data_IF_937497064856
#
_entry.id   IF_937497064856
#
_cell.length_a   1.000
_cell.length_b   1.000
_cell.length_c   1.000
_cell.angle_alpha   90.00
_cell.angle_beta   90.00
_cell.angle_gamma   90.00
#
_symmetry.space_group_name_H-M   'P 1'
#
loop_
_entity.id
_entity.type
_entity.pdbx_description
1 polymer ?
#
# COMPACT_ATOMS: atom_id res chain seq x y z
N UNK A 1 -8.87 -9.92 6.49
CA UNK A 1 -8.85 -9.02 5.37
C UNK A 1 -9.85 -8.90 4.84
N UNK A 2 -10.34 -7.79 3.93
CA UNK A 2 -11.36 -7.21 3.58
C UNK A 2 -10.54 -6.88 1.84
N UNK A 3 -11.61 -7.20 1.16
CA UNK A 3 -11.43 -6.96 -0.61
C UNK A 3 -12.26 -5.80 -0.07
N UNK A 4 -12.10 -4.89 -1.12
CA UNK A 4 -12.90 -3.82 -1.45
C UNK A 4 -14.38 -4.37 -2.39
N UNK A 5 -15.41 -3.77 -1.77
CA UNK A 5 -16.77 -4.05 -2.21
C UNK A 5 -16.58 -3.55 -3.75
N UNK A 6 -17.43 -4.17 -4.37
CA UNK A 6 -17.51 -3.39 -6.16
C UNK A 6 -18.24 -2.21 -5.62
N UNK A 7 -17.47 -1.30 -6.61
CA UNK A 7 -18.55 -0.01 -7.42
C UNK A 7 -18.93 -0.70 -8.30
N UNK A 8 -19.79 0.25 -9.14
CA UNK A 8 -20.65 -0.06 -10.26
C UNK A 8 -19.87 0.32 -10.94
N UNK A 9 -19.82 -0.31 -12.31
CA UNK A 9 -18.64 -0.95 -13.35
C UNK A 9 -18.89 0.52 -14.29
N UNK A 10 -17.71 1.23 -14.76
CA UNK A 10 -17.74 1.82 -15.25
C UNK A 10 -16.34 1.71 -16.56
N UNK A 11 -16.94 0.74 -17.81
CA UNK A 11 -16.02 0.05 -18.60
C UNK A 11 -15.43 0.99 -19.31
N UNK A 12 -13.79 0.29 -19.44
CA UNK A 12 -13.08 1.14 -20.66
C UNK A 12 -12.86 0.19 -21.26
N UNK A 13 -12.28 -0.49 -22.78
CA UNK A 13 -11.61 -1.29 -23.64
C UNK A 13 -10.95 -1.61 -23.42
N UNK A 14 -10.94 -3.31 -23.28
CA UNK A 14 -9.69 -4.20 -23.33
C UNK A 14 -8.54 -4.41 -24.23
N UNK A 15 -7.47 -4.95 -23.99
CA UNK A 15 -6.51 -5.68 -24.56
C UNK A 15 -5.93 -7.18 -23.74
N UNK A 16 -5.41 -8.46 -24.29
CA UNK A 16 -5.79 -9.45 -24.24
C UNK A 16 -4.02 -9.90 -23.71
N UNK A 17 -4.23 -11.10 -23.45
CA UNK A 17 -3.13 -12.21 -22.12
C UNK A 17 -2.07 -12.16 -22.93
N UNK A 18 -1.17 -12.44 -21.82
CA UNK A 18 -0.17 -13.65 -21.65
C UNK A 18 0.30 -13.83 -20.17
N UNK A 19 0.42 -15.38 -19.69
CA UNK A 19 0.80 -16.20 -19.29
C UNK A 19 2.08 -15.85 -17.95
N UNK A 20 1.79 -15.49 -16.37
CA UNK A 20 2.81 -15.51 -15.26
C UNK A 20 3.64 -16.84 -14.78
N UNK A 21 4.77 -17.09 -14.49
CA UNK A 21 5.42 -18.62 -14.15
C UNK A 21 4.77 -18.06 -12.52
N UNK A 22 4.61 -19.45 -12.02
CA UNK A 22 3.87 -19.37 -10.37
C UNK A 22 4.97 -19.62 -9.93
N UNK A 23 5.03 -18.33 -8.83
CA UNK A 23 5.96 -18.22 -7.64
C UNK A 23 4.92 -18.60 -6.16
N UNK A 24 5.21 -18.75 -5.50
CA UNK A 24 4.61 -19.86 -4.16
C UNK A 24 4.92 -18.60 -2.74
N UNK A 25 3.98 -18.88 -1.75
CA UNK A 25 3.77 -17.91 -0.69
C UNK A 25 4.68 -17.38 0.17
N UNK A 26 4.93 -16.10 -0.89
CA UNK A 26 6.10 -15.26 0.33
C UNK A 26 5.51 -13.90 0.53
N UNK A 27 5.09 -13.39 1.50
CA UNK A 27 5.12 -11.95 2.25
C UNK A 27 5.72 -11.42 2.22
N UNK A 28 6.04 -10.19 1.71
CA UNK A 28 7.28 -9.03 0.96
C UNK A 28 6.85 -8.04 1.69
N UNK A 29 8.97 -7.88 2.08
CA UNK A 29 8.24 -6.52 2.65
C UNK A 29 9.71 -5.44 2.27
N UNK A 30 9.73 -3.89 2.33
CA UNK A 30 10.34 -2.92 1.97
C UNK A 30 10.88 -2.11 3.04
N UNK A 31 12.01 -2.20 2.49
CA UNK A 31 12.82 -1.05 3.41
C UNK A 31 14.01 -0.01 2.52
N UNK A 32 14.03 1.21 3.23
CA UNK A 32 14.80 2.10 2.38
C UNK A 32 16.09 1.76 1.86
N UNK A 33 17.02 2.11 0.92
CA UNK A 33 18.28 1.90 0.58
C UNK A 33 19.25 2.68 0.95
N UNK A 34 19.27 4.11 2.30
CA UNK A 34 20.31 4.79 2.58
C UNK A 34 19.50 4.78 4.63
N UNK A 35 20.39 4.55 5.52
CA UNK A 35 19.77 4.89 6.69
C UNK A 35 20.29 6.78 6.82
N UNK A 36 21.29 7.50 6.63
CA UNK A 36 21.15 8.72 6.91
C UNK A 36 20.25 9.56 6.29
N UNK A 37 18.84 9.25 5.97
CA UNK A 37 18.06 10.22 5.31
C UNK A 37 17.02 9.57 5.19
N UNK A 38 16.72 8.69 6.50
CA UNK A 38 15.09 8.17 7.20
C UNK A 38 14.28 9.72 6.89
N UNK A 39 13.01 9.05 6.40
CA UNK A 39 12.04 9.88 6.75
C UNK A 39 11.45 10.39 8.20
N UNK A 40 10.70 11.11 8.52
CA UNK A 40 9.77 11.29 9.69
C UNK A 40 9.52 9.66 10.09
N UNK A 41 9.58 9.58 11.66
CA UNK A 41 9.20 8.19 12.50
C UNK A 41 7.56 7.63 11.66
N UNK A 42 6.97 8.66 11.72
CA UNK A 42 6.03 8.32 11.43
C UNK A 42 5.76 7.52 9.70
N UNK A 43 6.91 6.96 9.41
CA UNK A 43 7.03 7.18 7.92
C UNK A 43 7.29 5.46 7.57
N UNK A 44 7.34 4.54 8.85
CA UNK A 44 7.66 3.73 9.12
C UNK A 44 6.89 2.49 9.78
N UNK A 45 6.40 1.54 9.42
CA UNK A 45 5.49 0.50 10.60
C UNK A 45 6.24 0.40 11.30
N UNK A 46 7.48 -0.99 10.91
CA UNK A 46 8.30 -1.16 12.39
C UNK A 46 9.59 -1.15 11.89
N UNK A 47 10.59 -0.51 12.72
CA UNK A 47 12.41 -0.38 12.30
C UNK A 47 12.27 0.60 11.31
N UNK A 48 12.67 0.07 10.00
CA UNK A 48 13.00 0.71 9.02
C UNK A 48 11.77 0.29 7.70
N UNK A 49 10.45 -0.72 8.10
CA UNK A 49 9.52 -1.27 6.82
C UNK A 49 8.65 -0.18 6.90
N UNK A 50 8.70 0.30 5.29
CA UNK A 50 7.44 1.13 5.21
C UNK A 50 6.29 1.24 4.38
N UNK A 51 6.59 -0.16 4.02
CA UNK A 51 5.51 -0.92 3.11
C UNK A 51 5.78 -2.66 3.23
N UNK A 52 4.84 -3.75 3.44
CA UNK A 52 4.77 -4.83 3.93
C UNK A 52 3.34 -5.75 2.76
N UNK A 53 3.65 -6.03 2.33
CA UNK A 53 3.09 -7.10 1.20
C UNK A 53 2.36 -8.50 1.93
N UNK A 54 0.88 -8.34 1.44
CA UNK A 54 0.23 -9.82 2.09
C UNK A 54 0.59 -10.66 0.53
N UNK A 55 0.11 -11.85 1.12
CA UNK A 55 0.29 -12.89 -0.02
C UNK A 55 -0.62 -12.88 -1.48
N UNK A 56 -0.63 -13.20 -2.17
CA UNK A 56 -1.15 -12.74 -3.72
C UNK A 56 -2.90 -13.22 -3.37
N UNK A 57 -3.43 -13.54 -2.65
CA UNK A 57 -4.77 -14.61 -2.44
C UNK A 57 -5.62 -13.05 -2.20
N UNK A 58 -5.09 -12.10 -1.49
CA UNK A 58 -6.16 -10.85 -0.96
C UNK A 58 -5.03 -9.31 -1.91
N UNK A 59 -3.60 -9.97 -1.74
CA UNK A 59 -2.94 -8.53 -2.84
C UNK A 59 -2.70 -7.50 -1.93
N UNK A 60 -3.66 -7.53 -0.96
CA UNK A 60 -3.08 -5.75 0.06
C UNK A 60 -2.12 -5.60 0.75
N UNK A 61 -1.76 -4.79 1.32
CA UNK A 61 -0.42 -4.27 1.54
C UNK A 61 -0.44 -3.24 3.13
N UNK A 62 0.14 -3.00 3.93
CA UNK A 62 0.37 -1.99 4.95
C UNK A 62 1.34 -1.56 4.33
N UNK A 63 0.74 0.01 4.19
CA UNK A 63 1.73 1.52 4.22
C UNK A 63 1.72 2.58 4.50
N UNK A 64 3.07 2.89 5.33
CA UNK A 64 3.09 4.40 5.64
C UNK A 64 3.01 5.30 4.68
N UNK A 65 1.82 6.53 4.71
CA UNK A 65 1.40 7.29 3.41
C UNK A 65 1.53 8.71 4.65
N UNK A 66 1.97 9.82 3.98
CA UNK A 66 1.66 11.22 4.42
C UNK A 66 0.47 11.33 4.99
N UNK A 67 0.42 12.03 6.25
CA UNK A 67 -0.79 12.25 7.12
C UNK A 67 -2.25 12.82 5.38
N UNK A 68 -2.12 13.73 4.68
CA UNK A 68 -2.93 14.55 3.33
C UNK A 68 -3.09 12.68 2.37
N UNK A 69 -2.12 12.40 2.06
CA UNK A 69 -2.24 11.01 1.13
C UNK A 69 -3.28 10.53 1.45
N UNK A 70 -2.29 9.63 3.33
CA UNK A 70 -3.63 8.55 3.91
C UNK A 70 -5.43 9.28 3.79
N UNK A 71 -5.46 10.44 4.34
CA UNK A 71 -7.21 10.89 4.11
C UNK A 71 -7.49 10.64 2.86
N UNK A 72 -6.49 11.17 1.72
CA UNK A 72 -7.58 10.83 0.43
C UNK A 72 -7.58 9.76 0.00
N UNK A 73 -6.60 8.47 0.45
CA UNK A 73 -6.65 7.08 -0.12
C UNK A 73 -8.04 6.63 0.81
N UNK A 74 -7.97 7.14 2.00
CA UNK A 74 -9.33 6.56 2.86
C UNK A 74 -10.68 6.95 2.27
N UNK A 75 -10.92 8.33 1.84
CA UNK A 75 -11.91 9.08 1.00
C UNK A 75 -11.99 8.18 0.34
N UNK A 76 -11.37 8.43 -1.07
CA UNK A 76 -11.74 7.33 -2.09
C UNK A 76 -11.79 6.27 -2.01
N UNK A 77 -12.01 5.26 -0.64
CA UNK A 77 -11.81 3.91 -0.64
C UNK A 77 -10.76 3.23 -0.77
N UNK A 78 -9.58 3.64 -1.08
CA UNK A 78 -8.19 2.74 -1.32
C UNK A 78 -7.80 2.00 -0.10
N UNK A 79 -8.17 3.07 1.10
CA UNK A 79 -7.41 2.41 2.31
C UNK A 79 -8.55 2.68 3.60
N UNK A 80 -8.01 1.65 4.66
CA UNK A 80 -8.47 2.09 6.09
C UNK A 80 -7.39 2.21 7.03
N UNK A 81 -8.14 2.60 8.17
CA UNK A 81 -7.00 2.92 8.85
C UNK A 81 -6.10 1.54 9.83
N UNK A 82 -5.06 1.02 9.81
CA UNK A 82 -4.48 0.04 10.38
C UNK A 82 -5.02 -0.12 11.87
N UNK A 83 -5.72 -1.39 12.00
CA UNK A 83 -5.70 -2.15 13.49
C UNK A 83 -4.94 -1.41 15.08
N UNK A 84 -4.12 -1.86 14.27
CA UNK A 84 -2.57 -1.47 15.35
C UNK A 84 -2.91 0.01 15.35
N UNK A 85 -2.79 0.83 14.30
CA UNK A 85 -2.77 2.24 14.11
C UNK A 85 -3.95 2.79 15.33
N UNK A 86 -5.33 1.86 15.03
CA UNK A 86 -6.36 2.12 16.48
C UNK A 86 -5.89 2.23 17.64
N UNK A 87 -5.19 0.99 17.76
CA UNK A 87 -4.66 1.07 19.10
C UNK A 87 -3.06 1.56 19.87
N UNK A 88 -2.86 2.75 18.67
CA UNK A 88 -1.83 3.57 18.98
C UNK A 88 -0.55 2.69 19.12
N UNK A 89 -0.08 1.44 18.31
CA UNK A 89 0.85 0.18 18.32
C UNK A 89 2.09 0.59 17.13
N UNK A 90 1.09 1.49 16.01
CA UNK A 90 1.87 1.90 14.59
C UNK A 90 1.21 2.98 14.49
N UNK A 91 2.40 4.10 13.59
CA UNK A 91 1.83 5.43 13.85
C UNK A 91 0.53 5.37 12.55
N UNK A 92 -0.29 6.80 12.71
CA UNK A 92 -1.72 7.12 12.47
C UNK A 92 -1.45 7.14 10.88
N UNK A 93 -0.61 6.99 10.69
CA UNK A 93 0.10 7.63 8.89
C UNK A 93 0.29 5.99 8.29
N UNK A 94 -0.11 5.00 8.98
CA UNK A 94 0.19 3.30 8.76
C UNK A 94 -1.36 3.11 8.10
N UNK A 95 -1.51 2.74 7.06
CA UNK A 95 -3.13 2.64 6.40
C UNK A 95 -2.59 1.07 6.14
N UNK A 96 -3.96 0.11 6.02
CA UNK A 96 -4.21 -1.00 4.88
C UNK A 96 -4.64 -0.60 3.20
N UNK A 97 -3.90 -0.87 2.55
CA UNK A 97 -4.35 -0.49 0.92
C UNK A 97 -5.08 -2.40 0.78
N UNK A 98 -6.33 -1.92 0.10
CA UNK A 98 -6.88 -2.79 -0.62
C UNK A 98 -6.09 -3.63 -1.61
N UNK A 99 -6.16 -5.10 -1.64
CA UNK A 99 -5.09 -5.08 -3.35
C UNK A 99 -6.16 -5.19 -4.28
N UNK A 100 -5.44 -4.43 -5.40
CA UNK A 100 -5.75 -4.61 -6.97
C UNK A 100 -6.52 -6.02 -7.16
N UNK A 101 -7.52 -5.25 -8.32
CA UNK A 101 -8.46 -6.39 -8.70
C UNK A 101 -7.67 -6.28 -10.10
N UNK A 102 -7.60 -5.46 -10.73
CA UNK A 102 -7.20 -5.44 -12.41
C UNK A 102 -5.84 -4.44 -12.29
N UNK A 103 -5.05 -4.57 -13.39
CA UNK A 103 -4.20 -3.46 -14.09
C UNK A 103 -4.28 -2.24 -13.62
N UNK A 104 -5.26 -1.25 -13.87
CA UNK A 104 -5.81 0.31 -13.35
C UNK A 104 -5.68 0.36 -11.58
N UNK A 105 -6.05 -0.75 -10.67
CA UNK A 105 -5.92 -0.72 -9.78
C UNK A 105 -4.95 -0.80 -9.42
N UNK A 106 -4.08 -1.72 -10.20
CA UNK A 106 -2.61 -2.00 -9.36
C UNK A 106 -1.69 -0.66 -9.84
N UNK A 107 -2.09 -0.32 -10.69
CA UNK A 107 -0.72 1.69 -10.90
C UNK A 107 -1.58 2.39 -10.06
N UNK A 108 -2.62 2.63 -9.39
CA UNK A 108 -3.36 3.39 -8.26
C UNK A 108 -2.10 2.49 -7.15
N UNK A 109 -1.96 1.28 -6.61
CA UNK A 109 -1.38 0.62 -5.62
C UNK A 109 -0.20 1.02 -5.70
N UNK A 110 0.54 0.96 -6.88
CA UNK A 110 2.10 0.94 -7.41
C UNK A 110 2.18 2.99 -6.96
N UNK A 111 1.45 3.27 -7.41
CA UNK A 111 1.80 5.12 -6.62
C UNK A 111 1.87 5.33 -5.53
N UNK A 112 0.75 4.53 -4.71
CA UNK A 112 0.24 5.03 -3.35
C UNK A 112 2.07 4.32 -2.53
N UNK A 113 2.79 3.24 -2.36
CA UNK A 113 4.15 2.71 -2.53
C UNK A 113 5.09 3.37 -2.89
N UNK A 114 4.73 4.45 -3.90
CA UNK A 114 6.24 4.70 -4.40
C UNK A 114 5.89 6.48 -3.95
N UNK A 115 5.19 6.91 -3.40
CA UNK A 115 4.84 8.56 -2.47
C UNK A 115 5.01 7.58 -0.89
N UNK A 116 4.89 6.60 -0.50
CA UNK A 116 5.74 5.51 1.04
C UNK A 116 6.69 6.07 0.78
N UNK A 117 7.77 5.48 -0.67
CA UNK A 117 9.05 5.24 -0.66
C UNK A 117 10.08 6.28 -0.57
N UNK A 118 8.84 7.52 -0.80
CA UNK A 118 9.53 8.78 -1.15
C UNK A 118 9.13 9.21 0.27
N UNK A 119 8.56 9.02 1.49
CA UNK A 119 8.34 9.58 2.18
C UNK A 119 9.28 9.02 3.39
N UNK A 120 9.42 7.52 3.35
CA UNK A 120 10.32 6.97 4.25
C UNK A 120 12.25 7.48 3.65
N UNK A 121 11.99 8.01 2.48
CA UNK A 121 13.06 8.48 2.15
C UNK A 121 13.48 10.04 2.51
N UNK A 122 12.42 10.81 3.53
CA UNK A 122 12.27 11.56 3.74
C UNK A 122 11.92 13.12 2.74
N UNK A 123 11.63 12.78 1.68
CA UNK A 123 10.67 13.93 0.37
C UNK A 123 9.53 13.29 0.66
N UNK A 124 8.68 14.59 0.40
CA UNK A 124 7.17 14.78 0.28
C UNK A 124 6.83 14.25 -1.03
#
# INVERSE_FOLDING_TARGET
>A
MVRRPRRPNVRAPGRERTAEPHLGPRCSRARPRRPHRAGAPDAFLIGQEFCHFHPPDDGSLHVALPPAVAAVARQQGWAEPHPMAKRGVVPETVVMVYGPRDADELDVVVSLVRVSYRYAGGRE
#
